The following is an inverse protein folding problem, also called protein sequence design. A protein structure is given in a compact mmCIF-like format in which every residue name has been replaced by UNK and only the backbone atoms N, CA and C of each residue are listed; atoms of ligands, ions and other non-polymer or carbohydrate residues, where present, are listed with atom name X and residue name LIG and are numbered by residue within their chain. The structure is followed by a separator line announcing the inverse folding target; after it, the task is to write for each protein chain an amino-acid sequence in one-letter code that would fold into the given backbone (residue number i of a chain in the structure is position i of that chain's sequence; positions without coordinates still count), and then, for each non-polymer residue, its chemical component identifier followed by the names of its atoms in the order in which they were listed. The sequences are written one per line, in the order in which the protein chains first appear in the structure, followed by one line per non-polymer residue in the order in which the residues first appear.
data_IF_140502897939
#
_entry.id   IF_140502897939
#
_cell.length_a   1.000
_cell.length_b   1.000
_cell.length_c   1.000
_cell.angle_alpha   90.00
_cell.angle_beta   90.00
_cell.angle_gamma   90.00
#
_symmetry.space_group_name_H-M   'P 1'
#
loop_
_entity.id
_entity.type
_entity.pdbx_description
1 polymer ?
#
# COMPACT_ATOMS: atom_id res chain seq x y z
N UNK A 1 19.10 -14.25 -1.03
CA UNK A 1 17.62 -14.07 -1.54
C UNK A 1 17.00 -13.09 -1.56
N UNK A 2 16.65 -11.85 0.14
CA UNK A 2 16.36 -10.61 0.02
C UNK A 2 16.58 -9.62 -1.51
N UNK A 3 17.53 -9.53 -1.51
CA UNK A 3 18.75 -8.25 -1.63
C UNK A 3 18.42 -8.77 -3.47
N UNK A 4 17.98 -9.67 -3.67
CA UNK A 4 18.02 -10.33 -5.17
C UNK A 4 16.64 -9.81 -6.00
N UNK A 5 15.80 -10.30 -5.05
CA UNK A 5 14.48 -9.92 -4.72
C UNK A 5 13.60 -8.67 -5.00
N UNK A 6 14.45 -7.76 -3.82
CA UNK A 6 14.75 -6.50 -4.15
C UNK A 6 15.04 -6.01 -5.16
N UNK A 7 15.87 -6.35 -5.45
CA UNK A 7 16.63 -5.60 -6.56
C UNK A 7 16.01 -5.53 -7.94
N UNK A 8 15.19 -6.74 -7.97
CA UNK A 8 13.65 -7.32 -9.12
C UNK A 8 12.71 -5.89 -9.39
N UNK A 9 12.42 -5.88 -8.17
CA UNK A 9 11.33 -4.69 -8.23
C UNK A 9 11.67 -3.63 -7.76
N UNK A 10 13.01 -2.89 -7.17
CA UNK A 10 13.40 -1.66 -6.64
C UNK A 10 13.06 -0.54 -8.12
N UNK A 11 13.97 -1.11 -9.37
CA UNK A 11 13.46 0.11 -10.54
C UNK A 11 11.98 0.87 -10.18
N UNK A 12 10.70 0.32 -10.07
CA UNK A 12 9.44 0.86 -9.98
C UNK A 12 9.69 2.18 -9.08
N UNK A 13 10.25 2.21 -8.16
CA UNK A 13 10.63 3.79 -7.41
C UNK A 13 11.59 4.20 -7.51
N UNK A 14 12.45 4.07 -9.13
CA UNK A 14 13.93 4.56 -9.54
C UNK A 14 13.26 6.26 -9.67
N UNK A 15 14.26 7.38 -9.70
CA UNK A 15 13.98 8.45 -10.48
C UNK A 15 13.18 8.63 -11.60
N UNK A 16 13.49 8.04 -12.51
CA UNK A 16 12.71 7.87 -13.74
C UNK A 16 11.58 7.24 -13.96
N UNK A 17 10.66 6.64 -13.28
CA UNK A 17 9.75 6.04 -12.91
C UNK A 17 8.45 7.29 -11.88
N UNK A 18 9.82 7.50 -10.62
CA UNK A 18 8.92 8.68 -10.46
C UNK A 18 8.16 9.92 -10.66
N UNK A 19 9.15 10.39 -11.69
CA UNK A 19 9.37 11.21 -12.48
C UNK A 19 7.94 10.94 -13.33
N UNK A 20 7.23 10.03 -13.83
CA UNK A 20 6.75 9.42 -14.66
C UNK A 20 5.13 9.60 -13.85
N UNK A 21 5.14 9.57 -12.69
CA UNK A 21 4.11 8.58 -11.75
C UNK A 21 3.89 10.12 -10.95
N UNK A 22 4.56 10.94 -11.02
CA UNK A 22 4.12 12.38 -10.38
C UNK A 22 2.89 12.91 -11.45
N UNK A 23 2.92 13.43 -12.71
CA UNK A 23 1.99 14.12 -13.26
C UNK A 23 0.33 13.02 -13.54
N UNK A 24 0.72 11.85 -13.26
CA UNK A 24 -0.57 10.89 -13.00
C UNK A 24 -1.09 11.28 -11.48
N UNK A 25 -0.71 11.27 -10.50
CA UNK A 25 -0.97 10.82 -9.17
C UNK A 25 -1.17 12.94 -9.20
N UNK A 26 -0.99 13.93 -9.75
CA UNK A 26 -1.47 15.34 -9.50
C UNK A 26 -2.88 15.42 -10.25
N UNK A 27 -2.66 14.48 -11.35
CA UNK A 27 -4.05 14.75 -12.00
C UNK A 27 -5.03 14.38 -11.48
N UNK A 28 -5.02 13.08 -11.02
CA UNK A 28 -5.85 12.22 -10.42
C UNK A 28 -6.80 12.71 -8.66
N UNK A 29 -4.92 13.57 -8.27
CA UNK A 29 -5.55 14.36 -6.58
C UNK A 29 -6.32 15.75 -7.30
N UNK A 30 -5.91 16.07 -7.65
CA UNK A 30 -6.86 17.13 -8.27
C UNK A 30 -8.75 16.76 -8.56
N UNK A 31 -8.35 15.46 -9.55
CA UNK A 31 -9.98 15.34 -9.93
C UNK A 31 -10.52 14.59 -8.88
N UNK A 32 -9.57 14.23 -7.59
CA UNK A 32 -11.21 14.00 -6.33
C UNK A 32 -11.10 14.99 -5.49
N UNK A 33 -9.89 15.63 -5.48
CA UNK A 33 -10.25 16.68 -5.02
C UNK A 33 -11.43 18.04 -5.49
N UNK A 34 -11.50 18.21 -6.53
CA UNK A 34 -12.17 18.81 -7.05
C UNK A 34 -14.34 18.32 -7.14
N UNK A 35 -14.02 17.02 -6.99
CA UNK A 35 -15.45 16.22 -6.30
C UNK A 35 -15.63 16.39 -5.20
N UNK A 36 -15.00 16.92 -4.32
CA UNK A 36 -15.13 16.55 -2.27
C UNK A 36 -16.37 17.63 -2.20
N UNK A 37 -17.27 17.85 -1.64
CA UNK A 37 -18.45 18.47 -1.61
C UNK A 37 -18.05 19.81 -0.34
N UNK A 38 -18.16 20.91 -0.60
CA UNK A 38 -18.21 22.46 0.24
C UNK A 38 -19.23 22.52 0.98
N UNK A 39 -18.69 22.97 2.72
CA UNK A 39 -19.36 22.87 3.41
C UNK A 39 -20.51 21.90 4.26
N UNK A 40 -20.35 20.53 3.39
CA UNK A 40 -20.94 19.40 3.85
C UNK A 40 -19.70 18.64 4.30
N UNK A 41 -20.15 17.45 5.35
CA UNK A 41 -19.19 16.57 6.21
C UNK A 41 -19.54 15.52 5.34
N UNK A 42 -18.56 14.87 4.82
CA UNK A 42 -18.15 13.34 3.82
C UNK A 42 -16.74 12.96 4.45
N UNK A 43 -16.82 11.15 4.11
CA UNK A 43 -15.73 10.59 4.99
C UNK A 43 -14.60 11.05 3.63
N UNK A 44 -13.63 11.14 4.34
CA UNK A 44 -12.17 11.72 3.90
C UNK A 44 -11.41 10.59 3.57
N UNK A 45 -11.43 9.49 4.69
CA UNK A 45 -10.73 8.22 4.18
C UNK A 45 -11.21 7.31 3.00
N UNK A 46 -12.55 7.21 2.73
CA UNK A 46 -13.05 6.68 1.21
C UNK A 46 -13.12 7.44 -0.27
N UNK A 47 -13.18 8.83 0.25
CA UNK A 47 -12.96 9.37 -0.94
C UNK A 47 -11.39 9.72 -1.34
N UNK A 48 -11.15 9.93 -0.58
CA UNK A 48 -9.61 11.01 -0.54
C UNK A 48 -8.79 9.93 -0.83
N UNK A 49 -8.22 9.41 0.84
CA UNK A 49 -6.94 8.56 1.34
C UNK A 49 -7.19 7.12 0.22
N UNK A 50 -8.75 6.20 0.30
CA UNK A 50 -8.40 5.48 -0.22
C UNK A 50 -8.44 5.28 -2.10
N UNK A 51 -9.03 6.23 -2.17
CA UNK A 51 -9.20 6.04 -3.89
C UNK A 51 -7.72 6.74 -4.32
N UNK A 52 -7.45 7.46 -4.25
CA UNK A 52 -5.88 8.13 -4.43
C UNK A 52 -5.12 6.65 -4.42
N UNK A 53 -4.37 6.28 -2.64
CA UNK A 53 -3.55 5.08 -2.94
C UNK A 53 -4.10 3.93 -4.20
N UNK A 54 -5.31 3.45 -4.11
CA UNK A 54 -6.51 2.66 -4.89
C UNK A 54 -5.83 2.70 -6.31
N UNK A 55 -5.92 3.96 -6.55
CA UNK A 55 -5.29 4.67 -8.45
C UNK A 55 -4.10 4.09 -8.73
N UNK A 56 -3.13 4.73 -7.65
CA UNK A 56 -1.82 4.33 -7.53
C UNK A 56 -1.33 3.31 -7.78
N UNK A 57 -1.70 2.45 -6.61
CA UNK A 57 -1.21 0.76 -6.70
C UNK A 57 -1.89 0.13 -7.88
N UNK A 58 -3.00 0.36 -8.60
CA UNK A 58 -3.59 -0.49 -10.07
C UNK A 58 -2.61 0.21 -10.93
N UNK A 59 -2.28 1.30 -10.80
CA UNK A 59 -1.35 1.75 -11.73
C UNK A 59 0.67 1.04 -12.32
N UNK A 60 0.81 0.75 -10.47
CA UNK A 60 1.83 -0.10 -10.43
C UNK A 60 1.75 -1.29 -10.41
N UNK A 61 0.28 -1.94 -10.75
CA UNK A 61 0.65 -3.36 -11.41
C UNK A 61 0.11 -3.21 -12.72
N UNK A 62 -0.16 -2.35 -13.60
CA UNK A 62 -1.01 -2.63 -14.41
C UNK A 62 -2.37 -3.38 -14.30
N UNK A 63 -3.42 -3.08 -13.33
CA UNK A 63 -4.06 -3.99 -12.55
C UNK A 63 -5.17 -3.22 -13.27
N UNK A 64 -6.72 -4.27 -14.26
CA UNK A 64 -7.76 -3.87 -14.56
C UNK A 64 -8.68 -3.04 -13.36
N UNK A 65 -8.87 -1.72 -14.30
CA UNK A 65 -9.11 -0.21 -13.98
C UNK A 65 -10.81 -0.46 -12.66
N UNK A 66 -11.57 -1.34 -13.70
CA UNK A 66 -13.00 -1.63 -12.90
C UNK A 66 -13.05 -2.55 -11.42
N UNK A 67 -11.72 -3.17 -11.39
CA UNK A 67 -11.84 -3.91 -10.55
C UNK A 67 -10.59 -3.55 -9.23
N UNK A 68 -10.10 -2.17 -9.61
CA UNK A 68 -9.30 -1.61 -8.32
C UNK A 68 -9.36 -1.54 -6.87
N UNK A 69 -10.98 -1.57 -6.65
CA UNK A 69 -11.19 -1.10 -4.92
C UNK A 69 -11.14 -2.88 -4.57
N UNK A 70 -10.90 -4.01 -5.15
CA UNK A 70 -10.57 -5.44 -5.09
C UNK A 70 -9.20 -5.63 -4.19
N UNK A 71 -8.27 -4.28 -5.09
CA UNK A 71 -6.70 -4.10 -3.98
C UNK A 71 -7.08 -3.60 -2.56
N UNK A 72 -7.87 -2.78 -1.92
CA UNK A 72 -8.24 -2.50 -1.35
C UNK A 72 -8.46 -3.10 -0.38
N UNK A 73 -9.52 -3.85 -0.80
CA UNK A 73 -10.00 -5.17 0.20
C UNK A 73 -9.29 -5.96 0.31
N UNK A 74 -8.45 -6.56 -1.06
CA UNK A 74 -6.85 -7.89 0.00
C UNK A 74 -6.36 -6.96 1.19
N UNK A 75 -6.01 -6.14 1.01
CA UNK A 75 -5.17 -5.26 1.69
C UNK A 75 -6.08 -5.08 3.36
N UNK A 76 -6.93 -5.13 2.82
CA UNK A 76 -7.85 -4.60 4.57
C UNK A 76 -8.15 -6.03 4.78
N UNK A 77 -7.96 -6.67 4.84
CA UNK A 77 -8.75 -8.56 4.73
C UNK A 77 -7.58 -9.15 5.02
N UNK A 78 -6.19 -8.56 4.06
CA UNK A 78 -4.40 -9.06 4.93
C UNK A 78 -4.53 -8.63 6.00
N UNK A 79 -4.76 -7.31 6.84
CA UNK A 79 -4.47 -6.65 7.76
C UNK A 79 -5.12 -7.11 8.96
N UNK A 80 -6.73 -6.79 8.91
CA UNK A 80 -8.11 -6.92 9.84
C UNK A 80 -7.77 -8.06 10.96
N UNK A 81 -7.94 -7.25 11.90
CA UNK A 81 -8.48 -7.99 13.40
C UNK A 81 -9.44 -9.08 13.28
N UNK A 82 -9.98 -9.75 13.42
CA UNK A 82 -11.39 -10.78 13.57
C UNK A 82 -12.04 -9.82 14.05
N UNK A 83 -11.81 -8.71 14.69
CA UNK A 83 -13.29 -7.68 15.48
C UNK A 83 -13.70 -6.20 14.77
N UNK A 84 -12.31 -6.41 13.30
CA UNK A 84 -12.32 -4.74 12.60
C UNK A 84 -13.60 -4.49 12.25
N UNK A 85 -14.34 -5.38 11.95
CA UNK A 85 -16.05 -4.61 11.13
C UNK A 85 -15.96 -5.09 9.51
N UNK A 86 -14.74 -5.76 9.20
CA UNK A 86 -14.19 -6.09 7.87
C UNK A 86 -14.64 -7.05 7.34
N UNK A 87 -14.93 -8.45 8.65
CA UNK A 87 -15.80 -9.50 8.09
C UNK A 87 -17.48 -9.23 8.53
N UNK A 88 -18.19 -10.52 8.23
CA UNK A 88 -19.29 -10.15 8.32
C UNK A 88 -20.14 -11.04 9.64
N UNK A 89 -19.18 -11.67 10.41
CA UNK A 89 -19.14 -11.98 11.30
C UNK A 89 -18.29 -12.21 11.87
N UNK A 90 -18.08 -11.78 13.89
CA UNK A 90 -17.54 -11.62 14.97
C UNK A 90 -17.38 -12.48 15.31
N UNK A 91 -17.59 -14.16 14.60
CA UNK A 91 -16.97 -15.67 15.30
C UNK A 91 -15.48 -15.30 14.95
N UNK A 92 -14.84 -16.04 14.96
CA UNK A 92 -13.35 -16.04 15.09
C UNK A 92 -13.16 -16.58 14.07
N UNK A 93 -14.04 -18.48 13.97
CA UNK A 93 -13.82 -19.36 12.66
C UNK A 93 -14.40 -18.41 11.33
N UNK A 94 -15.76 -18.42 11.61
CA UNK A 94 -16.24 -17.77 10.09
C UNK A 94 -15.77 -17.08 9.83
N UNK A 95 -14.60 -15.96 10.28
CA UNK A 95 -14.26 -14.52 10.16
C UNK A 95 -12.50 -14.87 9.49
N UNK A 96 -12.35 -16.20 9.84
CA UNK A 96 -10.92 -16.88 8.96
C UNK A 96 -11.36 -17.55 8.07
N UNK A 97 -12.28 -18.21 7.89
CA UNK A 97 -12.94 -18.52 6.88
C UNK A 97 -13.13 -17.80 5.75
N UNK A 98 -13.56 -16.71 5.77
CA UNK A 98 -13.96 -16.11 4.95
C UNK A 98 -12.65 -15.07 4.70
N UNK A 99 -11.76 -14.54 5.22
CA UNK A 99 -10.47 -14.22 4.99
C UNK A 99 -9.75 -15.14 3.87
N UNK A 100 -9.80 -16.45 4.32
CA UNK A 100 -9.01 -17.48 3.64
C UNK A 100 -9.77 -17.41 2.28
N UNK A 101 -11.16 -17.39 2.13
CA UNK A 101 -11.65 -17.38 0.80
C UNK A 101 -11.16 -16.28 0.20
N UNK A 102 -11.45 -14.86 0.47
CA UNK A 102 -10.93 -13.76 0.00
C UNK A 102 -9.67 -13.67 -0.42
N UNK A 103 -8.51 -13.91 0.51
CA UNK A 103 -7.25 -14.18 -0.27
C UNK A 103 -7.23 -15.20 -0.98
N UNK A 104 -7.80 -16.60 -0.95
CA UNK A 104 -7.54 -17.57 -2.39
C UNK A 104 -8.33 -16.74 -3.36
N UNK A 105 -9.28 -15.74 -3.52
CA UNK A 105 -10.20 -15.12 -4.69
C UNK A 105 -8.96 -14.27 -5.15
N UNK A 106 -7.70 -13.49 -4.29
CA UNK A 106 -7.00 -12.59 -4.85
C UNK A 106 -5.45 -13.48 -5.27
N UNK A 107 -5.38 -14.50 -4.39
CA UNK A 107 -4.06 -15.52 -5.65
C UNK A 107 -4.79 -15.76 -6.93
N UNK A 108 -6.16 -16.19 -7.02
CA UNK A 108 -6.12 -16.58 -8.26
C UNK A 108 -5.88 -15.65 -9.35
N UNK A 109 -6.41 -14.29 -8.95
CA UNK A 109 -6.48 -12.82 -10.19
C UNK A 109 -5.16 -12.71 -10.00
N UNK A 110 -4.17 -12.76 -9.18
CA UNK A 110 -2.70 -12.33 -9.19
C UNK A 110 -1.97 -13.57 -10.00
N UNK A 111 -2.62 -15.06 -10.29
CA UNK A 111 -1.98 -16.02 -10.84
C UNK A 111 -2.62 -15.42 -12.65
N UNK A 112 -3.52 -15.24 -12.76
CA UNK A 112 -4.26 -14.85 -14.04
C UNK A 112 -3.21 -13.74 -14.95
N UNK A 113 -3.16 -12.69 -13.85
CA UNK A 113 -1.99 -11.96 -14.13
C UNK A 113 -0.89 -11.92 -14.87
N UNK A 114 -0.22 -12.80 -13.60
CA UNK A 114 0.79 -13.58 -14.01
C UNK A 114 1.16 -14.38 -15.39
N UNK A 115 0.13 -15.07 -15.45
CA UNK A 115 -0.16 -16.07 -16.70
C UNK A 115 -0.15 -15.19 -17.87
N UNK A 116 -1.11 -13.75 -18.31
CA UNK A 116 -0.46 -12.44 -19.00
C UNK A 116 0.73 -11.80 -19.09
N UNK A 117 1.74 -11.81 -17.75
CA UNK A 117 2.39 -11.33 -18.46
C UNK A 117 3.77 -12.19 -18.51
N UNK A 118 4.34 -13.01 -18.19
CA UNK A 118 4.68 -14.27 -18.43
C UNK A 118 4.91 -14.51 -20.12
N UNK A 119 3.46 -14.26 -20.80
CA UNK A 119 2.80 -14.32 -22.11
C UNK A 119 2.93 -13.25 -22.97
N UNK A 120 3.91 -12.29 -22.57
CA UNK A 120 3.68 -11.20 -23.07
C UNK A 120 4.90 -10.17 -23.11
N UNK A 121 5.17 -9.52 -23.77
CA UNK A 121 6.68 -8.49 -23.59
C UNK A 121 6.99 -7.91 -22.58
N UNK A 122 8.04 -7.30 -21.69
CA UNK A 122 8.29 -6.65 -20.30
C UNK A 122 7.55 -5.56 -20.76
N UNK A 123 6.69 -5.08 -19.83
CA UNK A 123 5.94 -4.05 -18.68
C UNK A 123 7.13 -3.21 -17.54
N UNK A 124 6.74 -2.01 -17.83
CA UNK A 124 7.43 -0.94 -16.31
C UNK A 124 6.24 -1.35 -15.36
N UNK A 125 5.74 -2.64 -15.15
CA UNK A 125 4.52 -2.57 -13.64
C UNK A 125 5.25 -3.99 -13.06
N UNK A 126 5.00 -3.99 -11.69
CA UNK A 126 5.29 -4.71 -10.46
C UNK A 126 5.35 -6.11 -10.95
N UNK A 127 4.06 -6.69 -11.69
CA UNK A 127 3.76 -8.20 -12.00
C UNK A 127 4.66 -8.65 -13.41
N UNK A 128 5.06 -7.30 -14.33
CA UNK A 128 5.85 -7.74 -15.33
C UNK A 128 7.44 -8.10 -14.85
N UNK A 129 7.43 -7.44 -14.20
CA UNK A 129 9.50 -7.14 -13.22
C UNK A 129 9.64 -8.72 -12.64
N UNK A 130 8.31 -8.75 -11.73
CA UNK A 130 8.93 -10.17 -11.57
C UNK A 130 8.77 -11.21 -12.31
N UNK A 131 7.82 -11.27 -13.02
CA UNK A 131 7.66 -12.25 -14.45
C UNK A 131 9.08 -12.32 -15.09
N UNK A 132 9.50 -11.27 -15.65
CA UNK A 132 10.90 -11.21 -16.20
C UNK A 132 11.90 -11.55 -15.50
N UNK A 133 11.65 -10.91 -14.34
CA UNK A 133 13.22 -11.31 -13.33
C UNK A 133 13.67 -12.12 -13.74
N UNK A 134 15.39 -11.97 -13.81
CA UNK A 134 15.98 -13.12 -13.75
C UNK A 134 15.92 -14.43 -12.51
N UNK A 135 16.01 -13.70 -11.20
CA UNK A 135 16.13 -14.07 -9.85
C UNK A 135 15.01 -14.15 -9.21
N UNK A 136 13.35 -14.18 -9.80
CA UNK A 136 12.45 -14.46 -9.90
C UNK A 136 11.54 -15.22 -10.60
N UNK A 137 11.70 -15.11 -12.20
CA UNK A 137 10.91 -15.98 -13.01
C UNK A 137 11.16 -16.94 -12.52
N UNK A 138 11.48 -17.96 -12.40
CA UNK A 138 11.61 -19.31 -11.44
C UNK A 138 11.51 -19.70 -10.17
N UNK A 139 11.09 -18.84 -9.56
CA UNK A 139 10.67 -18.74 -8.15
C UNK A 139 9.09 -19.59 -7.38
N UNK A 140 9.22 -20.36 -6.88
CA UNK A 140 8.02 -20.82 -6.18
C UNK A 140 6.69 -19.98 -6.53
N UNK A 141 5.71 -20.97 -6.77
CA UNK A 141 4.52 -20.14 -7.26
C UNK A 141 3.87 -19.04 -5.73
N UNK A 142 3.92 -20.15 -4.73
CA UNK A 142 3.38 -19.05 -3.19
C UNK A 142 4.57 -18.46 -2.97
N UNK A 143 5.69 -18.55 -2.94
CA UNK A 143 6.76 -17.32 -2.82
C UNK A 143 6.22 -16.38 -3.92
N UNK A 144 5.78 -15.98 -5.10
CA UNK A 144 6.35 -15.36 -6.07
C UNK A 144 4.59 -14.55 -5.58
N UNK A 145 3.61 -15.34 -5.72
CA UNK A 145 2.05 -14.76 -4.57
C UNK A 145 2.15 -14.16 -3.37
N UNK A 146 3.18 -14.09 -2.27
CA UNK A 146 3.57 -13.55 -1.06
C UNK A 146 3.93 -12.25 -1.51
N UNK A 147 4.58 -11.82 -2.55
CA UNK A 147 5.24 -10.96 -3.46
C UNK A 147 3.83 -9.79 -3.23
N UNK A 148 3.79 -9.93 -4.51
CA UNK A 148 2.02 -9.12 -5.07
C UNK A 148 1.12 -8.88 -3.49
N UNK A 149 1.13 -9.78 -2.52
CA UNK A 149 0.27 -9.45 -1.36
C UNK A 149 0.88 -8.62 -0.94
N UNK A 150 2.29 -8.89 -0.28
CA UNK A 150 3.28 -7.93 0.29
C UNK A 150 3.64 -6.14 -0.08
N UNK A 151 3.40 -6.11 -1.53
CA UNK A 151 3.43 -5.00 -2.30
C UNK A 151 1.74 -4.46 -2.35
N UNK A 152 0.46 -4.94 -2.27
CA UNK A 152 -0.67 -4.49 -1.64
C UNK A 152 -0.82 -3.96 -0.18
N UNK A 153 -0.26 -4.48 0.50
CA UNK A 153 -0.21 -4.04 2.04
C UNK A 153 0.63 -3.03 2.09
N UNK A 154 1.80 -3.11 1.77
CA UNK A 154 3.09 -2.33 1.47
C UNK A 154 2.88 -0.85 1.11
N UNK A 155 2.09 -0.87 -0.25
CA UNK A 155 2.16 0.33 -1.06
C UNK A 155 0.63 0.81 -0.84
N UNK A 156 -0.29 0.35 -0.53
CA UNK A 156 -1.55 1.14 -0.19
C UNK A 156 -1.84 1.71 1.10
N UNK A 157 -1.89 0.25 2.46
CA UNK A 157 -2.21 0.98 3.52
C UNK A 157 -1.60 1.93 4.23
N UNK A 158 -0.10 1.71 4.55
CA UNK A 158 1.14 3.22 5.13
C UNK A 158 0.46 4.31 4.54
N UNK A 159 0.52 4.47 2.95
CA UNK A 159 0.41 6.09 2.69
C UNK A 159 -1.29 6.29 2.94
N UNK A 160 -2.00 5.81 2.72
CA UNK A 160 -3.37 5.52 3.24
C UNK A 160 -3.48 6.29 4.62
N UNK A 161 -2.85 5.73 5.22
CA UNK A 161 -2.79 6.46 7.19
C UNK A 161 -1.81 7.82 7.15
N UNK A 162 -0.98 7.90 6.05
CA UNK A 162 -0.63 9.12 6.09
C UNK A 162 -0.96 9.83 6.02
N UNK A 163 -2.55 9.94 4.61
CA UNK A 163 -2.58 11.17 4.07
C UNK A 163 -3.76 11.21 4.85
N UNK A 164 -4.83 10.37 5.59
CA UNK A 164 -6.02 10.68 6.24
C UNK A 164 -4.89 11.20 7.79
N UNK A 165 -4.21 10.90 8.14
CA UNK A 165 -3.36 11.58 9.67
C UNK A 165 -2.89 13.01 9.15
N UNK A 166 -2.17 13.26 7.74
CA UNK A 166 -2.16 14.93 7.39
C UNK A 166 -3.70 15.96 7.88
N UNK A 167 -4.87 15.53 7.75
CA UNK A 167 -5.96 16.15 7.37
C UNK A 167 -5.95 16.33 8.75
N UNK A 168 -6.07 15.17 9.79
CA UNK A 168 -6.01 15.03 10.69
C UNK A 168 -5.49 16.09 11.59
N UNK A 169 -3.88 15.90 11.44
CA UNK A 169 -2.51 16.90 12.03
C UNK A 169 -2.67 18.25 11.79
N UNK A 170 -3.23 18.63 10.45
CA UNK A 170 -3.31 19.97 10.17
C UNK A 170 -4.61 20.27 11.06
N UNK A 171 -5.63 19.82 11.19
CA UNK A 171 -6.82 20.25 11.85
C UNK A 171 -6.85 20.69 13.10
N UNK A 172 -5.83 19.86 13.74
CA UNK A 172 -5.69 20.11 15.33
C UNK A 172 -4.62 21.14 15.82
N UNK A 173 -3.72 21.39 14.67
CA UNK A 173 -2.78 22.32 14.76
C UNK A 173 -2.76 23.09 13.33
N UNK A 174 -4.34 24.67 13.92
CA UNK A 174 -4.28 25.67 12.54
C UNK A 174 -3.23 25.94 12.72
N UNK A 175 -2.52 26.55 13.30
CA UNK A 175 -1.30 27.65 12.96
C UNK A 175 -0.22 26.69 11.93
N UNK A 176 -0.15 25.30 12.06
CA UNK A 176 0.82 24.76 11.04
C UNK A 176 0.00 25.00 9.86
N UNK A 177 -1.28 24.48 9.71
CA UNK A 177 -2.21 24.84 8.72
C UNK A 177 -1.68 26.58 8.05
N UNK A 178 -2.47 27.34 8.90
CA UNK A 178 -1.92 28.55 8.70
C UNK A 178 -0.36 28.71 7.73
N UNK A 179 0.42 28.38 8.35
CA UNK A 179 1.95 28.59 8.07
C UNK A 179 2.05 27.78 6.91
N UNK A 180 1.65 27.00 6.40
CA UNK A 180 1.52 25.96 5.24
C UNK A 180 0.81 26.64 4.12
N UNK A 181 -0.35 27.20 4.38
CA UNK A 181 -1.01 27.81 3.40
C UNK A 181 -0.50 29.20 2.97
N UNK A 182 0.41 29.75 3.85
CA UNK A 182 0.92 30.85 3.86
C UNK A 182 2.48 30.68 2.77
N UNK A 183 3.06 29.66 3.35
CA UNK A 183 4.43 28.89 2.82
C UNK A 183 4.27 27.60 1.82
N UNK A 184 3.94 27.39 0.67
CA UNK A 184 3.57 26.14 0.34
C UNK A 184 4.74 25.31 0.03
N UNK A 185 6.19 26.00 0.15
CA UNK A 185 7.54 25.42 -0.08
C UNK A 185 7.88 24.31 0.97
N UNK A 186 6.98 24.36 2.26
CA UNK A 186 6.79 23.96 3.74
C UNK A 186 6.30 22.41 2.98
N UNK A 187 5.81 21.86 2.52
CA UNK A 187 5.29 20.86 2.02
C UNK A 187 6.38 19.27 2.26
N UNK A 188 7.15 19.47 1.80
CA UNK A 188 8.20 18.47 1.94
C UNK A 188 8.44 17.92 3.27
N UNK A 189 8.63 19.42 4.02
CA UNK A 189 9.16 19.18 5.56
C UNK A 189 7.50 18.95 6.38
N UNK A 190 6.69 18.92 5.59
CA UNK A 190 5.23 18.81 6.40
C UNK A 190 4.89 17.14 6.24
N UNK A 191 5.25 16.84 5.03
CA UNK A 191 5.29 15.01 4.57
C UNK A 191 5.85 14.56 5.33
N UNK A 192 7.17 14.85 5.61
CA UNK A 192 8.05 13.94 6.94
C UNK A 192 7.97 14.04 8.09
N UNK A 193 6.95 15.41 8.57
CA UNK A 193 6.73 15.04 10.16
C UNK A 193 5.22 14.79 10.05
N UNK A 194 4.65 14.48 9.26
CA UNK A 194 3.24 13.36 9.14
C UNK A 194 3.70 12.52 9.16
N UNK A 195 4.73 11.60 8.60
CA UNK A 195 5.00 10.09 8.77
C UNK A 195 5.51 9.89 10.00
N UNK A 196 6.36 10.83 10.79
CA UNK A 196 6.71 11.01 11.96
C UNK A 196 5.52 10.95 13.20
N UNK A 197 4.80 11.82 13.08
CA UNK A 197 3.63 11.91 14.02
C UNK A 197 2.73 10.68 14.07
N UNK A 198 1.87 10.71 12.69
CA UNK A 198 1.06 9.51 12.34
C UNK A 198 1.56 8.04 12.75
N UNK A 199 2.77 7.78 12.71
CA UNK A 199 3.81 6.65 12.55
C UNK A 199 2.97 5.41 11.87
N UNK A 200 2.66 5.26 10.70
CA UNK A 200 1.74 4.22 10.15
C UNK A 200 2.27 2.77 10.17
N UNK A 201 2.75 2.51 10.25
CA UNK A 201 3.68 1.33 11.00
C UNK A 201 3.93 1.01 12.38
N UNK A 202 2.92 0.78 13.62
CA UNK A 202 3.03 0.97 14.78
C UNK A 202 4.47 0.36 15.32
N UNK A 203 4.61 -1.03 14.94
CA UNK A 203 5.45 -2.32 15.06
C UNK A 203 6.57 -2.94 13.64
N UNK A 204 7.73 -3.37 13.87
CA UNK A 204 7.66 -4.38 12.77
C UNK A 204 8.51 -5.10 13.98
N UNK A 205 8.43 -6.55 13.76
CA UNK A 205 8.30 -8.46 14.46
C UNK A 205 10.19 -8.42 13.70
N UNK A 206 10.63 -8.82 14.59
CA UNK A 206 11.86 -9.38 14.53
C UNK A 206 12.25 -10.89 15.45
N UNK A 207 12.65 -11.61 15.09
CA UNK A 207 12.96 -13.11 15.36
C UNK A 207 14.64 -13.26 15.77
N UNK A 208 14.91 -13.87 16.63
CA UNK A 208 15.80 -13.97 17.70
C UNK A 208 16.91 -15.17 16.42
N UNK A 209 17.89 -15.82 15.97
CA UNK A 209 18.19 -17.00 15.57
C UNK A 209 18.73 -17.98 16.78
N UNK A 210 19.00 -16.86 17.70
CA UNK A 210 20.14 -17.71 18.88
C UNK A 210 20.04 -16.52 20.01
N UNK A 211 19.85 -16.97 21.11
CA UNK A 211 20.62 -16.24 22.58
C UNK A 211 21.00 -15.08 22.52
N UNK A 212 20.98 -13.49 22.74
CA UNK A 212 21.62 -12.56 22.47
C UNK A 212 20.99 -11.71 23.50
N UNK A 213 22.53 -10.61 23.94
CA UNK A 213 22.28 -9.82 24.92
C UNK A 213 21.46 -8.22 24.12
N UNK A 214 20.25 -8.02 24.67
CA UNK A 214 19.89 -6.65 24.21
C UNK A 214 19.60 -5.94 25.34
N UNK A 215 19.75 -4.37 25.58
CA UNK A 215 19.28 -3.49 26.56
C UNK A 215 19.78 -4.47 28.17
N UNK A 216 20.14 -5.22 28.27
CA UNK A 216 20.64 -5.62 29.50
C UNK A 216 19.82 -7.21 29.73
N UNK A 217 18.83 -7.48 28.89
CA UNK A 217 17.90 -8.56 28.66
C UNK A 217 18.61 -9.77 27.86
N UNK A 218 18.87 -10.70 28.74
CA UNK A 218 19.10 -12.14 27.52
C UNK A 218 17.59 -12.42 26.81
N UNK A 219 17.53 -12.47 25.67
CA UNK A 219 16.76 -12.51 24.42
C UNK A 219 16.89 -14.32 23.90
N UNK A 220 15.98 -14.59 23.88
CA UNK A 220 15.89 -16.05 23.53
C UNK A 220 14.94 -16.50 22.05
#
# INVERSE_FOLDING_TARGET
KHDMQRKTVSPIVAGPNLAKLEPIIRERAGEILDTCPIGEEFDWVDKVSIELTTMTLATLFDFPWEDRRKLTRWSDVATAAPDSGIFDSTDPDAAEEQRRAELFECVDYFMRLWNERVNAPPKPDLISMLAHGEATRDMDRMEYLGNPILLIVGGNDTTRNTITGSVLALHQNPEQDRKLRENPELIPSMVSETIRWQTPLAYMRRRATRDFELGGKTIK
#
